data_IF_243305287594
#
_entry.id   IF_243305287594
#
_cell.length_a   1.000
_cell.length_b   1.000
_cell.length_c   1.000
_cell.angle_alpha   90.00
_cell.angle_beta   90.00
_cell.angle_gamma   90.00
#
_symmetry.space_group_name_H-M   'P 1'
#
loop_
_entity.id
_entity.type
_entity.pdbx_description
1 polymer ?
#
# COMPACT_ATOMS: atom_id res chain seq x y z
N UNK A 1 -14.44 -14.96 -8.24
CA UNK A 1 -13.74 -13.42 -8.29
C UNK A 1 -15.03 -12.42 -7.93
N UNK A 2 -16.58 -13.60 -8.63
CA UNK A 2 -17.70 -12.62 -8.60
C UNK A 2 -18.14 -12.23 -7.01
N UNK A 3 -18.06 -12.55 -5.92
CA UNK A 3 -18.19 -11.88 -4.57
C UNK A 3 -17.44 -10.69 -4.16
N UNK A 4 -15.95 -10.45 -4.93
CA UNK A 4 -15.38 -9.12 -4.33
C UNK A 4 -16.20 -7.74 -5.72
N UNK A 5 -16.63 -8.36 -7.12
CA UNK A 5 -17.44 -7.82 -8.23
C UNK A 5 -18.77 -6.86 -6.75
N UNK A 6 -19.40 -8.17 -6.79
CA UNK A 6 -20.66 -7.55 -6.04
C UNK A 6 -20.46 -6.49 -4.61
N UNK A 7 -18.93 -6.69 -3.79
CA UNK A 7 -18.64 -5.48 -3.22
C UNK A 7 -18.65 -4.13 -3.73
N UNK A 8 -17.90 -4.07 -4.85
CA UNK A 8 -17.02 -2.86 -5.49
C UNK A 8 -18.78 -2.09 -6.03
N UNK A 9 -19.65 -2.89 -6.24
CA UNK A 9 -21.12 -2.80 -6.84
C UNK A 9 -21.61 -1.73 -6.12
N UNK A 10 -21.56 -1.89 -4.55
CA UNK A 10 -21.82 -1.09 -3.56
C UNK A 10 -21.11 -0.02 -3.46
N UNK A 11 -20.00 0.24 -3.71
CA UNK A 11 -19.05 1.38 -3.34
C UNK A 11 -18.90 2.14 -4.60
N UNK A 12 -19.45 1.78 -5.81
CA UNK A 12 -19.30 3.20 -7.10
C UNK A 12 -20.68 3.81 -7.00
N UNK A 13 -20.46 4.85 -6.97
CA UNK A 13 -20.93 6.04 -7.13
C UNK A 13 -21.58 6.16 -8.02
N UNK A 14 -23.46 6.36 -8.04
CA UNK A 14 -24.18 6.04 -9.21
C UNK A 14 -23.83 6.44 -10.74
N UNK A 15 -23.62 5.11 -11.37
CA UNK A 15 -24.19 5.33 -12.70
C UNK A 15 -25.43 5.77 -13.02
N UNK A 16 -25.48 7.13 -13.39
CA UNK A 16 -26.12 7.88 -14.36
C UNK A 16 -27.36 7.68 -14.93
N UNK A 17 -27.32 6.27 -15.45
CA UNK A 17 -27.88 5.55 -16.69
C UNK A 17 -28.87 4.66 -16.43
N UNK A 18 -29.71 4.63 -15.54
CA UNK A 18 -30.76 3.61 -15.05
C UNK A 18 -32.51 4.76 -14.58
N UNK A 19 -32.89 4.83 -15.95
CA UNK A 19 -34.48 4.73 -15.76
C UNK A 19 -35.29 5.61 -14.77
N UNK A 20 -36.20 6.77 -15.26
CA UNK A 20 -36.93 7.66 -14.73
C UNK A 20 -38.48 6.25 -14.42
N UNK A 21 -37.93 6.42 -12.73
CA UNK A 21 -39.82 5.96 -11.62
C UNK A 21 -39.93 7.11 -11.44
N UNK A 22 -41.37 7.08 -10.97
CA UNK A 22 -41.81 8.42 -10.45
C UNK A 22 -41.54 8.42 -9.23
N UNK A 23 -40.30 9.22 -8.42
CA UNK A 23 -40.22 9.11 -6.94
C UNK A 23 -40.90 10.35 -6.21
N UNK A 24 -41.09 10.07 -4.78
CA UNK A 24 -41.75 11.31 -4.08
C UNK A 24 -40.14 12.65 -4.16
N UNK A 25 -40.73 13.73 -4.13
CA UNK A 25 -39.91 14.76 -3.91
C UNK A 25 -39.05 15.01 -2.91
N UNK A 26 -37.92 14.90 -3.23
CA UNK A 26 -36.56 14.58 -2.19
C UNK A 26 -36.77 15.28 -0.89
N UNK A 27 -36.82 14.57 0.03
CA UNK A 27 -36.83 13.97 1.74
C UNK A 27 -35.78 15.16 2.08
N UNK A 28 -35.56 16.73 1.83
CA UNK A 28 -35.11 17.64 2.25
C UNK A 28 -35.45 17.88 3.72
N UNK A 29 -34.38 18.12 4.71
CA UNK A 29 -34.68 18.35 6.01
C UNK A 29 -35.14 19.28 6.55
N UNK A 30 -36.28 19.72 7.17
CA UNK A 30 -37.12 20.70 7.43
C UNK A 30 -36.65 22.42 7.18
N UNK A 31 -35.49 22.21 8.17
CA UNK A 31 -35.24 23.74 7.68
C UNK A 31 -34.22 24.32 5.99
N UNK A 32 -33.61 23.44 5.30
CA UNK A 32 -33.73 23.53 4.31
C UNK A 32 -34.55 23.43 3.23
N UNK A 33 -35.78 22.74 3.30
CA UNK A 33 -37.01 22.82 2.59
C UNK A 33 -37.67 24.02 2.99
N UNK A 34 -37.69 24.50 4.04
CA UNK A 34 -38.09 26.10 4.12
C UNK A 34 -37.56 27.08 4.09
N UNK A 35 -35.71 27.46 3.88
CA UNK A 35 -34.85 28.43 2.98
C UNK A 35 -35.12 28.29 2.03
N UNK A 36 -35.64 26.67 1.33
CA UNK A 36 -35.87 27.04 0.10
C UNK A 36 -36.86 27.50 -0.40
N UNK A 37 -38.20 27.48 0.26
CA UNK A 37 -39.50 28.21 -0.08
C UNK A 37 -39.13 29.76 0.23
N UNK A 38 -38.23 30.16 1.02
CA UNK A 38 -37.56 31.70 0.94
C UNK A 38 -37.44 32.44 -0.40
N UNK A 39 -36.20 31.29 -0.61
CA UNK A 39 -35.70 31.38 -1.90
C UNK A 39 -36.18 31.73 -2.96
N UNK A 40 -37.22 30.42 -3.20
CA UNK A 40 -38.03 30.33 -4.37
C UNK A 40 -39.03 31.79 -4.68
N UNK A 41 -39.39 32.33 -3.44
CA UNK A 41 -40.20 33.27 -3.02
C UNK A 41 -39.91 34.44 -3.32
N UNK A 42 -38.38 34.82 -3.01
CA UNK A 42 -37.67 35.63 -3.84
C UNK A 42 -36.93 35.65 -5.31
N UNK A 43 -36.89 34.51 -5.54
CA UNK A 43 -36.87 34.45 -7.09
C UNK A 43 -37.95 34.82 -7.75
N UNK A 44 -38.88 34.12 -7.61
CA UNK A 44 -40.16 34.24 -8.27
C UNK A 44 -40.66 36.32 -8.20
N UNK A 45 -40.44 36.50 -7.29
CA UNK A 45 -40.57 38.04 -7.18
C UNK A 45 -39.53 38.93 -8.49
N UNK A 46 -38.61 38.32 -8.86
CA UNK A 46 -37.74 39.03 -9.90
C UNK A 46 -38.28 38.88 -10.95
N UNK A 47 -38.47 40.06 -11.54
CA UNK A 47 -39.23 40.27 -13.23
C UNK A 47 -37.78 39.79 -14.01
N UNK A 48 -38.16 38.58 -15.21
CA UNK A 48 -37.45 38.02 -16.06
C UNK A 48 -36.24 37.45 -15.86
N UNK A 49 -36.48 36.61 -14.74
CA UNK A 49 -34.84 36.02 -14.14
C UNK A 49 -35.34 35.06 -15.13
N UNK A 50 -33.93 34.69 -15.36
CA UNK A 50 -33.19 33.22 -16.14
C UNK A 50 -32.18 32.30 -14.87
N UNK A 51 -32.96 31.26 -14.64
CA UNK A 51 -31.93 30.51 -13.06
C UNK A 51 -30.73 30.14 -14.11
N UNK A 52 -30.62 29.87 -14.92
CA UNK A 52 -29.50 29.56 -14.98
C UNK A 52 -28.49 30.23 -15.50
N UNK A 53 -28.53 31.17 -16.13
CA UNK A 53 -27.85 32.33 -17.07
C UNK A 53 -27.33 33.71 -15.49
N UNK A 54 -29.01 34.05 -14.93
CA UNK A 54 -28.67 34.87 -14.08
C UNK A 54 -28.01 34.24 -12.42
N UNK A 55 -28.62 33.09 -11.95
CA UNK A 55 -28.37 33.18 -10.67
C UNK A 55 -27.37 31.30 -10.35
N UNK A 56 -27.22 30.55 -11.44
CA UNK A 56 -26.38 29.76 -11.22
C UNK A 56 -25.02 29.96 -12.49
N UNK A 57 -24.88 30.92 -13.24
CA UNK A 57 -24.24 31.98 -14.30
C UNK A 57 -23.92 30.43 -15.18
N UNK A 58 -24.22 29.36 -15.45
CA UNK A 58 -24.35 28.92 -16.43
C UNK A 58 -24.49 29.45 -17.98
N UNK A 59 -23.61 29.38 -18.89
CA UNK A 59 -23.86 29.62 -20.29
C UNK A 59 -24.47 28.04 -20.31
N UNK A 60 -25.89 28.40 -21.41
CA UNK A 60 -26.75 27.37 -22.03
C UNK A 60 -25.69 26.93 -23.65
N UNK A 61 -24.94 26.63 -23.57
CA UNK A 61 -23.80 26.28 -24.74
C UNK A 61 -23.47 25.29 -25.50
N UNK A 62 -24.79 24.73 -25.70
CA UNK A 62 -25.17 23.93 -26.96
C UNK A 62 -26.67 23.85 -27.57
N UNK A 63 -26.89 24.24 -28.36
CA UNK A 63 -28.34 23.68 -28.74
C UNK A 63 -29.57 23.10 -28.77
N UNK A 64 -28.86 21.68 -28.07
CA UNK A 64 -29.83 20.70 -27.04
C UNK A 64 -30.30 21.29 -26.19
N UNK A 65 -31.79 22.06 -26.30
CA UNK A 65 -32.90 22.27 -25.41
C UNK A 65 -33.68 21.41 -25.09
N UNK A 66 -32.77 19.83 -24.40
CA UNK A 66 -33.55 18.95 -24.35
C UNK A 66 -33.75 18.43 -23.04
N UNK A 67 -34.82 18.78 -22.86
CA UNK A 67 -35.57 18.38 -21.01
C UNK A 67 -35.22 19.34 -20.05
N UNK A 68 -34.22 19.81 -19.86
CA UNK A 68 -33.78 20.66 -18.35
C UNK A 68 -35.04 21.64 -18.11
N UNK A 69 -35.48 21.01 -17.39
CA UNK A 69 -36.79 21.37 -16.60
C UNK A 69 -36.58 23.01 -15.79
N UNK A 70 -36.72 24.23 -16.21
CA UNK A 70 -36.63 25.73 -15.66
C UNK A 70 -37.02 25.01 -13.74
N UNK A 71 -36.07 25.20 -12.90
CA UNK A 71 -36.50 25.20 -11.56
C UNK A 71 -36.94 26.08 -11.26
N UNK A 72 -37.61 27.56 -11.61
CA UNK A 72 -38.60 28.31 -11.07
C UNK A 72 -39.81 27.76 -11.78
N UNK A 73 -40.21 26.84 -12.44
CA UNK A 73 -41.67 26.38 -12.80
C UNK A 73 -42.27 26.14 -11.57
N UNK A 74 -41.75 25.68 -10.60
CA UNK A 74 -42.59 25.19 -9.44
C UNK A 74 -41.50 24.95 -7.90
N UNK A 75 -42.25 25.50 -7.21
CA UNK A 75 -41.34 25.25 -5.47
C UNK A 75 -41.13 23.35 -5.44
N UNK A 76 -41.40 22.39 -6.32
CA UNK A 76 -41.07 21.36 -6.60
C UNK A 76 -40.03 21.45 -7.60
N UNK A 77 -40.06 21.71 -8.63
CA UNK A 77 -38.72 21.71 -9.56
C UNK A 77 -37.84 22.08 -9.08
N UNK A 78 -37.43 23.50 -7.62
CA UNK A 78 -36.19 24.28 -7.47
C UNK A 78 -36.06 22.78 -6.40
N UNK A 79 -37.18 22.01 -5.12
CA UNK A 79 -36.21 21.11 -4.75
C UNK A 79 -35.90 19.85 -5.25
N UNK A 80 -36.38 19.40 -6.42
CA UNK A 80 -36.28 18.64 -7.23
C UNK A 80 -34.23 18.62 -8.10
N UNK A 81 -34.27 20.04 -8.11
CA UNK A 81 -33.54 20.91 -8.88
C UNK A 81 -32.40 20.82 -8.05
N UNK A 82 -32.61 21.22 -6.70
CA UNK A 82 -31.28 21.60 -5.79
C UNK A 82 -30.68 20.21 -4.79
N UNK A 83 -31.73 18.93 -5.19
CA UNK A 83 -31.34 17.99 -5.07
C UNK A 83 -30.76 16.78 -6.01
N UNK A 84 -30.21 17.20 -7.21
CA UNK A 84 -29.45 16.54 -8.33
C UNK A 84 -28.26 17.07 -7.97
N UNK A 85 -27.83 16.33 -9.21
CA UNK A 85 -26.29 16.31 -9.01
C UNK A 85 -25.95 17.34 -10.29
N UNK A 86 -26.55 18.38 -10.58
CA UNK A 86 -26.33 19.61 -11.39
C UNK A 86 -26.58 20.50 -10.48
N UNK A 87 -26.69 20.44 -9.52
CA UNK A 87 -26.65 21.32 -7.98
C UNK A 87 -25.77 21.46 -6.97
N UNK A 88 -24.94 20.44 -7.51
CA UNK A 88 -23.92 19.70 -6.71
C UNK A 88 -22.48 20.94 -6.54
N UNK A 89 -22.76 21.24 -5.15
CA UNK A 89 -21.41 21.73 -4.90
C UNK A 89 -19.77 21.75 -5.12
N UNK A 90 -19.44 20.83 -5.70
CA UNK A 90 -18.27 20.63 -5.97
C UNK A 90 -18.05 20.58 -7.47
N UNK A 91 -19.07 20.71 -8.68
CA UNK A 91 -19.85 21.13 -9.99
C UNK A 91 -19.03 19.60 -10.79
N UNK A 92 -19.07 19.38 -11.81
CA UNK A 92 -18.97 18.53 -13.01
C UNK A 92 -17.40 17.95 -12.64
N UNK A 93 -17.47 16.57 -13.03
CA UNK A 93 -16.19 15.95 -13.26
C UNK A 93 -15.46 16.32 -14.11
N UNK A 94 -14.27 17.38 -13.59
CA UNK A 94 -13.40 17.98 -15.16
C UNK A 94 -12.51 16.71 -15.28
N UNK A 95 -12.55 16.31 -16.94
CA UNK A 95 -11.52 15.68 -17.08
C UNK A 95 -10.27 16.19 -17.39
N UNK A 96 -9.53 15.20 -16.61
CA UNK A 96 -8.06 15.61 -16.06
C UNK A 96 -7.04 14.94 -17.59
N UNK A 97 -5.86 15.66 -17.68
CA UNK A 97 -5.13 15.33 -18.90
C UNK A 97 -3.75 14.54 -17.94
N UNK A 98 -3.52 13.62 -18.80
CA UNK A 98 -2.14 12.75 -18.14
C UNK A 98 -1.31 12.47 -19.00
N UNK A 99 -1.35 13.30 -19.94
CA UNK A 99 -0.28 13.22 -20.94
C UNK A 99 1.16 14.30 -20.41
N UNK A 100 1.12 15.25 -19.49
CA UNK A 100 2.53 15.67 -19.08
C UNK A 100 3.45 14.62 -18.16
N UNK A 101 4.47 15.03 -18.05
CA UNK A 101 5.30 14.20 -17.00
C UNK A 101 5.27 13.74 -15.94
N UNK A 102 5.12 12.33 -15.41
CA UNK A 102 4.77 12.08 -13.85
C UNK A 102 4.98 12.84 -12.86
N UNK A 103 5.87 13.64 -13.12
CA UNK A 103 6.70 14.71 -12.14
C UNK A 103 5.84 15.94 -11.77
N UNK A 104 4.94 16.27 -12.53
CA UNK A 104 4.01 17.41 -12.55
C UNK A 104 2.91 17.28 -11.91
N UNK A 105 2.55 16.19 -10.90
CA UNK A 105 1.31 15.70 -10.53
C UNK A 105 0.90 15.28 -9.15
N UNK A 106 0.35 16.11 -8.12
CA UNK A 106 0.17 15.50 -7.15
C UNK A 106 -0.38 14.05 -6.75
N UNK A 107 0.64 13.09 -6.40
CA UNK A 107 0.09 12.05 -6.34
C UNK A 107 -0.58 11.37 -5.17
N UNK A 108 -1.40 10.88 -5.01
CA UNK A 108 -1.89 10.60 -3.97
C UNK A 108 -1.09 9.10 -2.58
N UNK A 109 -1.04 9.18 -1.77
CA UNK A 109 0.26 8.97 -1.30
C UNK A 109 0.07 8.47 0.62
N UNK A 110 0.25 7.36 0.40
CA UNK A 110 0.49 7.04 1.75
C UNK A 110 1.50 6.33 2.84
N UNK A 111 1.85 6.72 3.45
CA UNK A 111 3.06 6.41 4.76
C UNK A 111 2.64 5.22 5.51
N UNK A 112 3.79 4.36 6.07
CA UNK A 112 3.58 3.21 7.06
C UNK A 112 2.50 2.53 6.36
N UNK A 113 2.28 2.35 5.22
CA UNK A 113 0.73 1.77 4.46
C UNK A 113 0.05 0.42 4.98
N UNK A 114 1.09 -0.50 5.88
CA UNK A 114 0.92 -1.62 6.16
C UNK A 114 0.27 -1.04 7.79
N UNK A 115 0.04 -0.22 8.79
CA UNK A 115 -0.50 0.17 9.63
C UNK A 115 -1.76 -0.02 10.39
N UNK A 116 -2.46 -0.88 11.06
CA UNK A 116 -4.35 -0.97 10.81
C UNK A 116 -4.60 0.33 12.39
N UNK A 117 -3.37 1.26 12.76
CA UNK A 117 -3.64 2.21 13.86
C UNK A 117 -2.21 2.64 13.93
N UNK A 118 -1.88 2.88 15.40
CA UNK A 118 -0.78 3.55 15.60
C UNK A 118 0.44 2.98 15.72
N UNK A 119 2.01 3.71 15.48
CA UNK A 119 2.99 3.42 15.30
C UNK A 119 3.69 2.59 16.17
N UNK A 120 3.41 2.59 17.17
CA UNK A 120 4.23 1.78 18.45
C UNK A 120 3.50 0.58 18.43
N UNK A 121 2.47 -0.08 18.32
CA UNK A 121 1.82 -1.36 18.98
C UNK A 121 0.62 -1.89 18.60
N UNK A 122 -0.25 -1.57 16.60
CA UNK A 122 -1.00 -1.85 16.05
C UNK A 122 -0.28 -2.83 15.10
N UNK A 123 -1.58 -3.81 14.57
CA UNK A 123 -0.85 -4.86 13.78
C UNK A 123 -0.68 -4.37 12.63
N UNK A 124 0.58 -5.06 11.91
CA UNK A 124 0.17 -4.58 10.43
C UNK A 124 -0.39 -5.56 9.46
N UNK A 125 -1.29 -5.52 8.69
CA UNK A 125 -2.13 -6.17 7.87
C UNK A 125 -2.01 -5.87 6.44
N UNK A 126 -2.14 -7.13 5.41
CA UNK A 126 -1.93 -6.75 4.07
C UNK A 126 -3.66 -5.99 3.21
N UNK A 127 -4.66 -6.17 3.98
CA UNK A 127 -6.17 -5.29 3.71
C UNK A 127 -5.57 -3.98 4.05
N UNK A 128 -4.57 -3.37 4.53
CA UNK A 128 -4.20 -1.91 4.81
C UNK A 128 -4.09 -1.60 3.31
N UNK A 129 -3.14 -2.32 2.32
CA UNK A 129 -2.86 -1.58 1.40
C UNK A 129 -3.93 -1.72 0.54
N UNK A 130 -5.05 -2.91 0.32
CA UNK A 130 -5.82 -3.18 -0.24
C UNK A 130 -7.61 -1.50 0.21
N UNK A 131 -7.47 -1.39 0.97
CA UNK A 131 -8.45 0.14 1.62
C UNK A 131 -7.55 1.12 1.16
N UNK A 132 -6.40 1.80 1.03
CA UNK A 132 -6.05 2.68 0.46
C UNK A 132 -6.56 2.81 -1.21
N UNK A 133 -5.82 1.88 -1.24
CA UNK A 133 -5.66 1.64 -3.00
C UNK A 133 -7.30 1.99 -3.48
N UNK A 134 -8.20 1.15 -2.72
CA UNK A 134 -9.70 1.14 -2.59
C UNK A 134 -9.93 2.91 -2.88
N UNK A 135 -9.37 3.49 -1.95
CA UNK A 135 -9.48 4.89 -1.41
C UNK A 135 -8.86 5.68 -2.66
N UNK A 136 -8.23 5.17 -4.20
CA UNK A 136 -7.79 5.99 -4.67
C UNK A 136 -6.33 6.87 -4.73
N UNK A 137 -5.73 6.00 -3.10
CA UNK A 137 -4.18 6.04 -3.12
C UNK A 137 -3.53 5.43 -4.17
N UNK A 138 -2.61 5.96 -4.46
CA UNK A 138 -1.15 5.50 -5.81
C UNK A 138 0.04 5.54 -5.89
N UNK A 139 0.91 6.27 -4.09
CA UNK A 139 2.00 5.74 -3.56
C UNK A 139 1.45 5.15 -2.61
N UNK A 140 2.19 3.78 -2.03
CA UNK A 140 2.47 3.26 -0.96
C UNK A 140 3.27 2.50 -0.20
N UNK A 141 3.56 2.78 0.93
CA UNK A 141 4.82 2.10 1.59
C UNK A 141 4.98 0.78 2.56
N UNK A 142 5.75 0.17 2.38
CA UNK A 142 6.64 -1.09 3.09
C UNK A 142 7.87 -1.34 3.87
N UNK A 143 7.62 -1.36 4.92
CA UNK A 143 8.99 -1.55 5.44
C UNK A 143 9.12 -2.95 5.66
N UNK A 144 10.26 -3.25 5.20
CA UNK A 144 10.87 -4.64 4.64
C UNK A 144 12.07 -5.14 5.76
N UNK A 145 11.93 -6.25 6.68
CA UNK A 145 12.60 -6.57 7.60
C UNK A 145 12.90 -8.44 7.28
N UNK A 146 14.15 -8.69 7.33
CA UNK A 146 13.88 -10.24 7.32
C UNK A 146 13.05 -11.13 8.83
N UNK A 147 12.31 -11.96 7.98
CA UNK A 147 11.58 -12.88 8.70
C UNK A 147 12.52 -14.00 9.00
N UNK A 148 11.43 -14.74 10.58
CA UNK A 148 12.47 -15.77 10.64
C UNK A 148 11.50 -16.99 10.50
N UNK A 149 12.39 -18.26 10.49
CA UNK A 149 11.53 -19.56 9.61
C UNK A 149 10.40 -19.75 10.45
N UNK A 150 9.54 -20.07 9.81
CA UNK A 150 8.42 -21.09 10.41
C UNK A 150 8.73 -21.78 11.27
N UNK A 151 8.48 -21.81 12.60
CA UNK A 151 8.70 -22.73 13.38
C UNK A 151 7.59 -23.66 13.54
N UNK A 152 6.87 -24.60 12.59
CA UNK A 152 6.07 -25.43 12.60
C UNK A 152 6.26 -26.62 13.95
N UNK A 153 4.97 -26.29 14.75
CA UNK A 153 4.53 -27.33 15.85
C UNK A 153 5.67 -28.07 16.69
N UNK A 154 6.86 -26.94 17.49
CA UNK A 154 7.25 -27.33 18.63
C UNK A 154 6.10 -26.85 19.15
N UNK A 155 6.07 -28.42 20.56
CA UNK A 155 4.88 -28.60 21.51
C UNK A 155 5.11 -27.53 22.37
N UNK A 156 3.64 -26.83 22.82
CA UNK A 156 3.27 -26.30 24.10
C UNK A 156 3.34 -27.20 25.41
N UNK A 157 5.15 -27.23 26.13
CA UNK A 157 5.21 -28.04 27.39
C UNK A 157 6.17 -27.42 27.78
N UNK A 158 5.33 -26.45 28.68
CA UNK A 158 6.09 -25.82 29.88
C UNK A 158 6.36 -26.27 30.99
N UNK A 159 7.68 -26.89 30.54
CA UNK A 159 8.84 -27.54 31.75
C UNK A 159 9.90 -26.41 32.16
N UNK A 160 9.91 -26.07 33.07
CA UNK A 160 11.00 -25.22 33.85
C UNK A 160 11.89 -25.76 34.20
N UNK A 161 13.40 -25.21 33.69
CA UNK A 161 15.00 -25.31 34.61
C UNK A 161 15.34 -24.91 34.85
N UNK A 162 16.22 -24.50 36.08
CA UNK A 162 16.59 -23.27 36.40
C UNK A 162 18.36 -23.46 36.64
N UNK A 163 19.25 -22.59 35.95
CA UNK A 163 20.76 -22.30 36.91
C UNK A 163 21.03 -21.30 36.63
N UNK A 164 21.06 -20.28 37.52
CA UNK A 164 22.56 -19.77 38.18
C UNK A 164 23.64 -19.82 37.30
N UNK A 165 24.59 -18.59 37.80
CA UNK A 165 24.44 -17.45 38.23
C UNK A 165 25.49 -16.38 38.06
N UNK A 166 25.94 -15.09 38.53
CA UNK A 166 25.82 -14.55 39.36
C UNK A 166 25.73 -13.24 40.02
N UNK A 167 25.26 -12.01 40.84
CA UNK A 167 26.16 -11.34 41.52
C UNK A 167 26.03 -10.01 41.00
N UNK A 168 25.72 -8.78 40.95
CA UNK A 168 25.86 -7.61 41.98
C UNK A 168 24.80 -6.64 42.34
N UNK A 169 25.07 -5.56 43.15
CA UNK A 169 24.31 -5.15 43.89
C UNK A 169 23.60 -3.64 43.65
N UNK A 170 22.54 -3.05 43.79
CA UNK A 170 22.27 -1.95 45.04
C UNK A 170 20.94 -1.43 45.19
N UNK A 171 20.38 -1.66 46.30
CA UNK A 171 19.73 -0.52 47.07
C UNK A 171 18.12 0.00 46.34
N UNK A 172 16.76 -0.30 47.22
CA UNK A 172 16.22 0.80 48.14
C UNK A 172 15.43 1.83 46.94
N UNK A 173 13.71 1.61 46.92
CA UNK A 173 13.23 2.22 48.25
C UNK A 173 11.90 1.28 48.32
N UNK A 174 11.09 0.99 49.64
CA UNK A 174 10.12 0.55 49.49
C UNK A 174 8.89 1.52 49.22
N UNK A 175 7.69 1.09 48.80
CA UNK A 175 6.34 1.71 48.85
C UNK A 175 5.34 0.89 48.62
N UNK A 176 4.34 0.62 49.69
CA UNK A 176 3.44 -0.60 49.98
C UNK A 176 2.02 0.11 49.01
N UNK A 177 1.11 -0.72 48.56
CA UNK A 177 -0.31 -1.14 48.80
C UNK A 177 -0.87 -2.60 48.20
N UNK A 178 -1.43 -2.93 49.24
CA UNK A 178 -1.89 -4.43 48.26
C UNK A 178 -3.32 -4.59 48.02
N UNK A 179 -3.88 -5.19 47.08
CA UNK A 179 -5.39 -5.73 47.38
C UNK A 179 -6.41 -4.55 46.23
N UNK A 180 -7.02 -4.50 45.38
CA UNK A 180 -8.43 -5.20 45.33
C UNK A 180 -8.35 -6.46 44.36
N UNK A 181 -8.97 -7.46 44.48
CA UNK A 181 -9.27 -8.63 43.53
C UNK A 181 -10.43 -8.49 42.96
N UNK A 182 -10.95 -9.62 41.64
CA UNK A 182 -11.86 -10.65 41.16
C UNK A 182 -13.39 -9.71 41.16
N UNK A 183 -13.31 -9.41 39.33
CA UNK A 183 -14.48 -10.10 39.11
C UNK A 183 -14.00 -9.30 37.35
N UNK A 184 -14.87 -10.26 36.21
CA UNK A 184 -16.04 -11.52 36.42
C UNK A 184 -15.38 -12.73 35.59
N UNK A 185 -15.44 -14.05 35.70
CA UNK A 185 -14.90 -15.21 34.76
C UNK A 185 -15.52 -16.23 35.57
N UNK A 186 -16.65 -16.23 34.47
CA UNK A 186 -17.69 -17.34 34.14
C UNK A 186 -18.88 -17.25 33.26
N UNK A 187 -18.70 -17.98 32.13
CA UNK A 187 -19.98 -18.57 31.21
C UNK A 187 -19.16 -19.58 30.22
N UNK A 188 -19.62 -20.79 30.48
CA UNK A 188 -18.70 -22.00 29.11
C UNK A 188 -19.98 -23.15 28.77
N UNK A 189 -19.59 -23.45 27.44
CA UNK A 189 -20.19 -24.48 27.00
C UNK A 189 -21.73 -24.58 26.46
N UNK A 190 -21.68 -25.43 25.53
CA UNK A 190 -23.23 -25.74 24.52
C UNK A 190 -22.53 -24.84 23.82
N UNK A 191 -22.49 -25.39 21.93
CA UNK A 191 -22.44 -26.80 21.92
C UNK A 191 -20.60 -26.80 20.93
N UNK A 192 -20.50 -27.91 20.56
CA UNK A 192 -20.94 -29.34 20.10
C UNK A 192 -20.72 -30.03 18.99
N UNK A 193 -19.44 -31.03 19.05
CA UNK A 193 -18.78 -31.63 17.61
C UNK A 193 -19.87 -32.32 17.11
N UNK A 194 -19.59 -32.85 15.49
CA UNK A 194 -20.53 -33.41 14.45
C UNK A 194 -19.76 -33.13 13.09
N UNK A 195 -18.52 -33.97 13.04
CA UNK A 195 -18.40 -33.95 11.67
C UNK A 195 -18.96 -35.80 11.45
N UNK A 196 -19.53 -36.49 10.27
CA UNK A 196 -19.42 -37.49 9.20
C UNK A 196 -20.51 -37.57 8.35
N UNK A 197 -20.37 -38.31 7.63
CA UNK A 197 -21.44 -39.21 6.80
C UNK A 197 -22.42 -38.51 5.97
N UNK A 198 -22.15 -38.07 4.71
CA UNK A 198 -23.51 -38.42 3.43
C UNK A 198 -22.03 -39.00 2.91
N UNK A 199 -22.71 -40.16 2.13
CA UNK A 199 -22.06 -40.89 0.60
C UNK A 199 -23.38 -42.16 0.32
N UNK A 200 -22.77 -42.33 -1.18
CA UNK A 200 -23.79 -43.75 -1.53
C UNK A 200 -24.82 -43.02 -2.88
N UNK A 201 -25.03 -43.90 -3.37
CA UNK A 201 -25.77 -44.22 -4.67
C UNK A 201 -25.99 -42.99 -5.84
N UNK A 202 -25.42 -43.45 -7.36
CA UNK A 202 -25.36 -44.43 -8.54
C UNK A 202 -24.31 -44.14 -9.19
N UNK A 203 -23.14 -45.02 -9.90
CA UNK A 203 -23.36 -46.10 -9.73
C UNK A 203 -23.37 -47.51 -10.54
N UNK A 204 -21.78 -47.90 -10.66
CA UNK A 204 -21.70 -48.89 -11.50
C UNK A 204 -21.58 -49.39 -12.81
N UNK A 205 -20.44 -49.11 -13.59
CA UNK A 205 -20.01 -49.83 -14.90
C UNK A 205 -18.57 -49.68 -15.39
N UNK A 206 -17.48 -50.37 -15.50
CA UNK A 206 -17.09 -51.34 -15.59
C UNK A 206 -15.44 -51.87 -15.74
N UNK A 207 -14.80 -52.84 -15.16
CA UNK A 207 -13.20 -53.38 -15.63
C UNK A 207 -13.34 -54.62 -16.80
N UNK A 208 -12.51 -55.16 -17.36
CA UNK A 208 -11.03 -55.14 -17.05
C UNK A 208 -10.14 -54.91 -18.28
N UNK A 209 -8.83 -54.82 -17.99
CA UNK A 209 -7.49 -55.49 -18.47
C UNK A 209 -6.23 -55.91 -17.74
N UNK A 210 -5.89 -56.81 -17.24
CA UNK A 210 -4.97 -56.66 -16.44
C UNK A 210 -3.13 -56.96 -17.02
N UNK A 211 -2.06 -55.89 -16.83
CA UNK A 211 -1.08 -56.44 -17.62
C UNK A 211 -0.14 -55.31 -16.33
N UNK A 212 0.75 -56.58 -15.35
CA UNK A 212 1.56 -56.48 -14.33
C UNK A 212 3.12 -55.99 -14.50
N UNK A 213 3.51 -54.99 -14.71
CA UNK A 213 4.75 -55.07 -14.64
C UNK A 213 5.86 -54.72 -13.04
N UNK A 214 6.69 -55.42 -12.53
CA UNK A 214 7.24 -55.34 -10.96
C UNK A 214 8.40 -54.05 -11.66
N UNK A 215 8.85 -53.24 -10.50
CA UNK A 215 9.77 -52.09 -10.63
C UNK A 215 10.02 -52.02 -9.01
N UNK A 216 10.40 -52.30 -8.52
CA UNK A 216 11.05 -52.04 -7.14
C UNK A 216 11.90 -50.90 -6.71
N UNK A 217 12.07 -49.79 -7.61
CA UNK A 217 12.96 -48.72 -6.92
C UNK A 217 12.82 -48.48 -6.02
N UNK A 218 14.27 -48.08 -5.25
CA UNK A 218 13.94 -47.03 -3.73
C UNK A 218 13.83 -46.01 -4.33
N UNK A 219 12.79 -45.51 -3.85
CA UNK A 219 12.56 -44.03 -3.06
C UNK A 219 13.58 -43.17 -2.68
N UNK A 220 14.60 -42.63 -3.05
CA UNK A 220 15.60 -41.85 -1.95
C UNK A 220 14.20 -40.94 -1.13
N UNK A 221 14.88 -40.66 -0.07
CA UNK A 221 14.58 -40.08 0.79
C UNK A 221 15.14 -38.48 0.54
N UNK A 222 14.91 -37.60 -0.22
CA UNK A 222 15.12 -36.43 -0.88
C UNK A 222 15.07 -35.72 0.13
N UNK A 223 16.25 -35.05 1.11
CA UNK A 223 16.00 -34.07 2.00
C UNK A 223 15.15 -33.16 1.92
N UNK A 224 13.86 -32.64 2.36
CA UNK A 224 12.82 -31.55 2.65
C UNK A 224 13.62 -30.53 3.17
N UNK A 225 14.54 -29.94 2.25
CA UNK A 225 14.79 -28.51 2.53
C UNK A 225 14.06 -27.90 3.21
N UNK A 226 13.62 -27.44 3.98
CA UNK A 226 12.32 -26.04 4.19
C UNK A 226 12.62 -25.09 3.80
N UNK A 227 11.53 -24.22 2.96
CA UNK A 227 11.93 -23.38 2.44
C UNK A 227 12.52 -22.20 3.16
N UNK A 228 12.86 -20.86 1.98
CA UNK A 228 13.96 -20.15 3.14
C UNK A 228 12.98 -19.23 3.89
N UNK A 229 13.53 -18.32 4.61
CA UNK A 229 12.60 -17.67 5.50
C UNK A 229 12.18 -16.26 4.78
N UNK A 230 10.62 -16.32 4.61
CA UNK A 230 10.16 -15.27 3.71
C UNK A 230 10.36 -13.59 4.35
N UNK A 231 10.12 -12.53 4.16
CA UNK A 231 10.41 -11.35 4.21
C UNK A 231 9.13 -11.20 5.06
N UNK A 232 9.55 -10.10 6.06
CA UNK A 232 8.08 -9.63 6.80
C UNK A 232 7.90 -7.95 6.38
N UNK A 233 6.97 -7.94 7.13
CA UNK A 233 6.47 -6.16 6.99
C UNK A 233 6.08 -5.69 8.38
N UNK A 234 6.57 -4.52 9.15
CA UNK A 234 6.31 -4.22 10.24
C UNK A 234 7.33 -3.10 10.56
N UNK A 235 6.66 -2.24 11.42
CA UNK A 235 7.45 -0.27 11.63
C UNK A 235 8.86 -0.97 12.61
N UNK A 236 9.50 -0.74 12.04
CA UNK A 236 11.01 -1.26 12.95
C UNK A 236 10.94 -0.51 14.40
N UNK A 237 11.61 -1.22 15.22
CA UNK A 237 12.08 -1.48 16.54
C UNK A 237 10.88 -1.22 17.44
N UNK A 238 9.66 -1.28 17.09
CA UNK A 238 8.79 -1.07 17.90
C UNK A 238 7.54 -2.49 18.26
N UNK A 239 6.44 -2.51 19.23
CA UNK A 239 5.81 -3.39 19.38
C UNK A 239 4.92 -4.11 18.48
N UNK A 240 4.96 -3.51 17.24
CA UNK A 240 3.87 -3.68 15.71
C UNK A 240 4.34 -5.27 15.16
N UNK A 241 2.92 -6.22 15.65
CA UNK A 241 3.02 -7.30 14.82
C UNK A 241 2.93 -7.34 13.24
N UNK A 242 3.86 -8.19 12.58
CA UNK A 242 3.91 -8.17 11.25
C UNK A 242 2.97 -8.98 10.50
N UNK A 243 2.85 -8.26 8.78
CA UNK A 243 2.54 -9.37 7.98
C UNK A 243 3.38 -10.01 6.93
N UNK A 244 3.33 -11.10 6.12
CA UNK A 244 4.11 -11.40 5.07
C UNK A 244 4.54 -10.15 4.08
N UNK A 245 5.57 -10.42 3.56
CA UNK A 245 5.62 -9.75 2.13
C UNK A 245 5.04 -9.77 1.24
N UNK A 246 4.83 -11.48 0.95
CA UNK A 246 4.07 -11.80 -0.22
C UNK A 246 2.61 -11.87 0.22
N UNK A 247 1.74 -11.73 1.10
CA UNK A 247 0.55 -10.95 1.30
C UNK A 247 0.50 -9.48 1.37
N UNK A 248 1.18 -8.80 1.34
CA UNK A 248 1.35 -7.10 0.98
C UNK A 248 1.63 -7.43 -0.68
N UNK A 249 2.07 -7.88 -1.28
CA UNK A 249 2.22 -7.52 -2.89
C UNK A 249 1.23 -8.65 -3.43
N UNK A 250 0.07 -9.45 -2.69
CA UNK A 250 -0.66 -10.40 -3.92
C UNK A 250 -2.21 -9.25 -3.19
N UNK A 251 -1.73 -8.29 -1.98
CA UNK A 251 -3.17 -7.65 -1.95
C UNK A 251 -3.12 -6.20 -2.73
N UNK A 252 -1.51 -5.72 -3.11
CA UNK A 252 -1.62 -4.75 -3.75
C UNK A 252 -1.76 -5.34 -5.67
N UNK A 253 -1.71 -6.28 -5.41
CA UNK A 253 -1.67 -7.10 -6.97
C UNK A 253 -3.31 -6.99 -7.37
N UNK A 254 -3.81 -7.31 -6.54
CA UNK A 254 -5.51 -7.42 -6.71
C UNK A 254 -6.51 -6.35 -6.37
N UNK A 255 -5.77 -5.28 -6.34
CA UNK A 255 -6.35 -4.36 -5.48
C UNK A 255 -5.17 -2.72 -6.87
N UNK A 256 -4.99 -2.98 -7.27
CA UNK A 256 -3.70 -1.74 -7.19
C UNK A 256 -4.68 -1.15 -8.51
N UNK A 257 -5.57 -1.89 -9.85
CA UNK A 257 -5.98 -0.88 -10.48
C UNK A 257 -7.57 -1.14 -10.56
N UNK A 258 -8.28 -1.48 -9.44
CA UNK A 258 -9.17 -1.30 -9.28
C UNK A 258 -10.28 -0.18 -9.52
N UNK A 259 -10.07 1.16 -9.20
CA UNK A 259 -10.51 2.28 -8.40
C UNK A 259 -9.94 3.34 -9.69
N UNK A 260 -8.27 2.69 -10.35
CA UNK A 260 -8.03 3.45 -11.62
C UNK A 260 -6.75 2.93 -12.08
N UNK A 261 -6.56 3.37 -13.35
CA UNK A 261 -5.96 2.45 -14.29
C UNK A 261 -4.65 3.17 -14.29
N UNK A 262 -4.41 4.44 -13.70
CA UNK A 262 -3.00 4.83 -13.29
C UNK A 262 -2.23 4.35 -12.54
N UNK A 263 -0.33 4.19 -12.77
CA UNK A 263 0.06 3.31 -12.15
C UNK A 263 0.47 3.63 -10.26
N UNK A 264 0.82 2.53 -10.09
CA UNK A 264 1.14 2.62 -8.65
C UNK A 264 2.46 2.64 -7.98
N UNK A 265 3.00 3.56 -7.23
CA UNK A 265 4.32 3.45 -6.69
C UNK A 265 4.19 2.46 -5.67
N UNK A 266 5.06 1.99 -5.27
CA UNK A 266 5.47 0.69 -4.00
C UNK A 266 7.00 1.25 -3.63
N UNK A 267 6.68 2.45 -2.47
CA UNK A 267 7.97 2.76 -1.57
C UNK A 267 8.63 1.52 -0.48
N UNK A 268 9.57 1.23 -1.34
CA UNK A 268 10.56 0.31 -0.33
C UNK A 268 11.74 1.00 0.72
N UNK A 269 11.04 0.71 2.22
CA UNK A 269 12.10 0.83 3.25
C UNK A 269 12.58 -0.28 3.35
N UNK A 270 14.19 -0.75 3.13
CA UNK A 270 14.76 -2.11 3.29
C UNK A 270 15.38 -2.13 3.97
N UNK A 271 15.40 -2.96 5.31
CA UNK A 271 15.79 -3.29 6.53
C UNK A 271 16.38 -5.48 6.02
N UNK A 272 16.16 -5.84 5.28
CA UNK A 272 16.12 -7.16 5.06
C UNK A 272 17.81 -7.50 4.83
N UNK A 273 17.87 -8.42 4.83
CA UNK A 273 19.35 -9.19 4.55
C UNK A 273 19.69 -9.30 2.91
N UNK A 274 20.97 -9.36 2.18
CA UNK A 274 20.35 -9.75 0.88
C UNK A 274 19.89 -11.48 0.71
N UNK A 275 20.19 -12.12 1.18
CA UNK A 275 18.99 -13.28 0.90
C UNK A 275 17.47 -12.58 1.36
N UNK A 276 16.80 -11.92 1.63
CA UNK A 276 15.76 -11.89 1.95
C UNK A 276 15.64 -10.88 1.05
N UNK A 277 16.27 -10.00 0.34
CA UNK A 277 16.19 -9.29 -1.44
C UNK A 277 15.95 -9.84 -2.16
N UNK A 278 16.38 -11.06 -2.66
CA UNK A 278 16.56 -11.62 -3.34
C UNK A 278 15.13 -12.25 -3.63
N UNK A 279 14.73 -13.33 -2.08
CA UNK A 279 13.10 -13.33 -2.18
C UNK A 279 11.76 -11.96 -1.99
N UNK A 280 12.45 -10.80 -1.59
CA UNK A 280 11.72 -9.85 -2.44
C UNK A 280 11.40 -9.43 -3.91
N UNK A 281 12.73 -10.02 -4.73
CA UNK A 281 12.49 -9.71 -5.95
C UNK A 281 11.75 -10.69 -6.34
N UNK A 282 11.84 -12.08 -5.93
CA UNK A 282 11.12 -13.08 -6.56
C UNK A 282 9.86 -13.05 -6.19
N UNK A 283 9.46 -13.24 -5.08
CA UNK A 283 7.97 -12.32 -4.72
C UNK A 283 7.46 -11.40 -5.65
N UNK A 284 8.04 -10.27 -5.83
CA UNK A 284 7.58 -9.13 -6.97
C UNK A 284 7.62 -9.55 -8.17
N UNK A 285 8.42 -10.05 -8.63
CA UNK A 285 8.29 -11.04 -10.03
C UNK A 285 6.83 -11.88 -10.41
N UNK A 286 6.75 -12.76 -9.33
CA UNK A 286 6.01 -13.64 -9.05
C UNK A 286 4.52 -13.03 -9.34
N UNK A 287 4.11 -12.32 -8.53
CA UNK A 287 3.27 -11.08 -7.74
C UNK A 287 2.05 -10.25 -9.05
N UNK A 288 3.46 -9.72 -9.43
CA UNK A 288 3.50 -8.32 -10.24
C UNK A 288 3.92 -8.82 -12.05
N UNK A 289 3.57 -9.93 -12.30
CA UNK A 289 4.14 -10.47 -13.15
C UNK A 289 2.92 -9.59 -14.32
N UNK A 290 4.10 -8.70 -15.52
CA UNK A 290 3.41 -7.91 -16.62
C UNK A 290 2.89 -6.13 -15.73
N UNK A 291 1.95 -6.27 -14.13
CA UNK A 291 1.91 -5.08 -14.05
C UNK A 291 3.57 -4.41 -13.70
N UNK A 292 4.80 -5.37 -13.44
CA UNK A 292 6.14 -4.64 -13.66
C UNK A 292 6.50 -3.74 -15.03
N UNK A 293 7.42 -2.71 -14.45
CA UNK A 293 8.01 -1.93 -16.04
C UNK A 293 8.79 -3.03 -16.00
N UNK A 294 9.32 -3.32 -17.63
CA UNK A 294 10.36 -4.23 -17.77
C UNK A 294 11.26 -3.73 -18.08
N UNK A 295 12.33 -3.65 -17.65
CA UNK A 295 14.02 -2.93 -17.58
C UNK A 295 14.46 -3.18 -18.91
N UNK A 296 14.75 -1.79 -19.51
CA UNK A 296 15.64 -1.62 -20.86
C UNK A 296 16.31 -0.74 -20.59
N UNK A 297 17.54 -0.22 -21.57
CA UNK A 297 18.34 0.96 -21.98
C UNK A 297 17.73 1.87 -21.66
N UNK A 298 16.24 1.58 -22.95
CA UNK A 298 15.60 2.95 -23.65
C UNK A 298 14.99 3.23 -22.30
N UNK A 299 14.23 2.63 -21.75
CA UNK A 299 13.27 3.35 -20.54
C UNK A 299 14.86 3.60 -19.14
N UNK A 300 15.31 3.13 -18.86
CA UNK A 300 16.41 3.96 -18.12
C UNK A 300 17.16 4.83 -18.49
N UNK A 301 16.88 5.65 -19.91
CA UNK A 301 17.38 6.81 -20.30
C UNK A 301 16.42 7.60 -20.80
N UNK A 302 15.21 7.45 -20.25
CA UNK A 302 14.03 8.29 -20.57
C UNK A 302 13.88 9.51 -19.91
N UNK A 303 14.01 10.56 -20.75
CA UNK A 303 14.25 12.09 -19.83
C UNK A 303 13.10 12.63 -21.07
N UNK A 304 12.08 13.73 -20.56
CA UNK A 304 11.76 13.88 -19.33
C UNK A 304 10.81 12.55 -18.77
N UNK A 305 10.24 12.08 -17.83
CA UNK A 305 9.73 11.16 -17.22
C UNK A 305 9.11 10.91 -18.03
N UNK A 306 8.04 9.93 -18.13
CA UNK A 306 6.90 9.08 -18.86
C UNK A 306 5.54 9.86 -18.37
N UNK A 307 4.85 9.84 -19.55
CA UNK A 307 3.53 10.57 -18.57
C UNK A 307 2.81 9.28 -17.96
N UNK A 308 1.93 10.02 -16.68
CA UNK A 308 0.74 8.70 -16.32
C UNK A 308 -0.08 8.00 -17.08
N UNK A 309 -0.38 8.45 -18.40
CA UNK A 309 -1.20 7.51 -19.13
C UNK A 309 -0.27 6.45 -19.93
N UNK A 310 1.04 6.44 -20.05
CA UNK A 310 2.18 5.61 -20.95
C UNK A 310 2.15 4.64 -19.91
N UNK A 311 2.39 4.69 -18.40
CA UNK A 311 2.40 3.88 -17.36
C UNK A 311 1.41 3.51 -17.01
N UNK A 312 -0.16 3.08 -17.62
CA UNK A 312 -1.51 2.84 -17.32
C UNK A 312 -1.23 1.13 -17.14
N UNK A 313 -1.64 0.70 -15.82
CA UNK A 313 -1.36 -0.47 -15.28
C UNK A 313 -0.07 -1.38 -14.88
N UNK A 314 0.79 -0.06 -14.72
CA UNK A 314 2.02 -0.29 -14.01
C UNK A 314 2.06 0.04 -12.41
N UNK A 315 3.11 -1.00 -11.84
CA UNK A 315 3.39 -1.09 -10.34
C UNK A 315 4.86 0.27 -10.61
N UNK A 316 5.39 0.78 -9.99
CA UNK A 316 6.60 1.55 -9.95
C UNK A 316 8.05 0.97 -8.88
N UNK A 317 8.79 0.61 -8.93
CA UNK A 317 9.52 0.55 -7.68
C UNK A 317 10.44 1.72 -7.17
N UNK A 318 10.25 1.97 -5.84
CA UNK A 318 10.76 3.18 -5.76
C UNK A 318 12.03 2.61 -3.91
N UNK A 319 12.82 2.21 -4.61
CA UNK A 319 14.19 1.83 -3.45
C UNK A 319 15.15 2.80 -4.04
N UNK A 320 16.21 2.46 -2.94
CA UNK A 320 17.12 3.33 -3.01
C UNK A 320 18.17 2.77 -4.42
N UNK A 321 18.92 3.76 -5.09
CA UNK A 321 19.84 3.26 -6.07
C UNK A 321 21.61 2.51 -5.55
N UNK A 322 21.62 2.07 -6.88
CA UNK A 322 22.90 1.07 -5.98
C UNK A 322 23.60 1.23 -8.16
N UNK A 323 24.69 1.58 -8.26
CA UNK A 323 25.22 1.77 -9.43
C UNK A 323 25.65 0.07 -9.62
N UNK A 324 25.41 -0.25 -11.13
CA UNK A 324 25.88 -1.61 -11.78
C UNK A 324 27.59 -1.37 -11.54
N UNK A 325 27.23 -2.77 -10.87
CA UNK A 325 29.27 -3.43 -10.80
C UNK A 325 29.69 -3.78 -12.14
N UNK A 326 30.30 -2.60 -12.78
CA UNK A 326 31.25 -2.74 -14.18
C UNK A 326 32.52 -4.04 -14.21
N UNK A 327 32.17 -5.13 -14.33
CA UNK A 327 33.36 -6.07 -14.45
C UNK A 327 34.66 -5.77 -14.68
N UNK A 328 34.43 -4.80 -15.18
CA UNK A 328 35.81 -4.04 -16.35
C UNK A 328 36.38 -2.50 -15.76
N UNK A 329 37.81 -2.47 -15.08
CA UNK A 329 37.86 -1.10 -15.31
C UNK A 329 38.08 -0.27 -13.90
N UNK A 330 39.11 0.27 -13.88
CA UNK A 330 38.80 1.46 -12.10
C UNK A 330 38.62 3.05 -13.01
N UNK A 331 37.89 3.22 -12.98
CA UNK A 331 36.95 4.41 -13.14
C UNK A 331 36.62 5.27 -11.59
N UNK A 332 37.50 6.04 -11.21
CA UNK A 332 36.80 6.60 -9.65
C UNK A 332 35.79 7.66 -9.57
N UNK A 333 34.82 7.26 -9.44
CA UNK A 333 33.74 8.09 -9.54
C UNK A 333 33.91 8.28 -7.95
N UNK A 334 33.19 9.73 -7.04
CA UNK A 334 33.17 10.50 -6.02
C UNK A 334 31.76 10.04 -5.91
N UNK A 335 30.99 8.97 -5.12
CA UNK A 335 29.95 9.02 -4.82
C UNK A 335 29.84 9.13 -3.21
N UNK A 336 28.89 10.05 -2.77
CA UNK A 336 29.01 10.40 -1.71
C UNK A 336 28.08 9.86 -0.81
N UNK A 337 28.85 8.53 0.06
CA UNK A 337 28.29 7.66 1.13
C UNK A 337 27.76 8.52 2.46
N UNK A 338 26.86 9.49 2.39
CA UNK A 338 26.14 9.59 3.77
C UNK A 338 25.39 8.53 4.50
N UNK A 339 26.39 7.58 5.17
CA UNK A 339 25.97 6.72 6.11
C UNK A 339 26.82 7.40 7.22
N UNK A 340 26.64 8.74 8.14
CA UNK A 340 27.59 9.32 9.02
C UNK A 340 26.00 9.69 10.12
N UNK A 341 25.01 9.83 9.72
CA UNK A 341 23.66 9.92 10.97
C UNK A 341 24.15 8.95 12.21
N UNK A 342 24.24 8.13 11.45
CA UNK A 342 23.95 6.86 13.04
C UNK A 342 25.39 6.31 13.21
N UNK A 343 26.35 7.01 13.34
CA UNK A 343 27.24 7.16 13.79
C UNK A 343 27.45 8.10 14.84
N UNK A 344 26.77 9.19 14.97
CA UNK A 344 26.45 10.37 15.97
C UNK A 344 25.76 10.08 17.23
N UNK A 345 24.76 8.55 17.23
CA UNK A 345 24.39 8.11 18.31
C UNK A 345 25.14 7.92 19.46
N UNK A 346 26.29 7.20 19.00
CA UNK A 346 27.52 6.56 19.87
C UNK A 346 28.56 7.11 20.71
N UNK A 347 28.28 8.13 20.15
CA UNK A 347 29.83 9.18 20.50
C UNK A 347 29.70 10.39 21.58
N UNK A 348 28.61 10.25 22.55
CA UNK A 348 28.26 11.24 23.50
C UNK A 348 28.45 11.08 24.75
N UNK A 349 30.65 10.64 24.75
CA UNK A 349 31.08 10.78 25.97
C UNK A 349 32.40 11.13 25.70
N UNK A 350 33.07 11.96 26.93
CA UNK A 350 34.60 12.43 26.77
C UNK A 350 34.61 13.00 25.69
N UNK A 351 36.10 13.96 25.87
CA UNK A 351 36.72 14.94 25.20
C UNK A 351 37.93 15.08 25.34
N UNK A 352 38.58 16.92 25.50
CA UNK A 352 39.69 16.99 25.65
C UNK A 352 40.91 16.93 24.68
N UNK A 353 41.82 17.89 24.32
CA UNK A 353 42.73 18.59 23.34
C UNK A 353 43.92 18.09 22.86
N UNK A 354 44.02 18.45 21.44
CA UNK A 354 45.86 18.74 21.14
C UNK A 354 46.04 17.16 20.43
N UNK A 355 47.14 17.97 19.50
CA UNK A 355 48.24 17.72 19.05
C UNK A 355 47.95 16.52 17.51
N UNK A 356 49.11 17.47 16.81
CA UNK A 356 49.34 16.91 14.94
C UNK A 356 50.13 15.75 14.97
N UNK A 357 49.87 14.96 14.27
CA UNK A 357 51.28 14.07 13.30
C UNK A 357 50.29 13.54 11.83
N UNK A 358 51.31 14.18 10.83
CA UNK A 358 50.78 13.53 9.75
C UNK A 358 51.37 12.28 9.51
N UNK A 359 50.30 11.26 9.00
CA UNK A 359 50.90 10.47 8.34
C UNK A 359 49.89 9.73 6.79
N UNK A 360 50.21 9.43 5.72
CA UNK A 360 49.13 9.22 5.04
C UNK A 360 48.18 8.49 4.75
N UNK A 361 46.82 8.36 4.94
CA UNK A 361 45.60 7.39 4.71
C UNK A 361 45.48 6.75 3.61
N UNK A 362 45.68 5.38 3.60
CA UNK A 362 45.54 4.61 2.50
C UNK A 362 43.60 4.43 3.22
N UNK A 363 42.88 5.37 2.02
CA UNK A 363 41.22 5.30 2.54
C UNK A 363 40.69 3.85 3.09
N UNK A 364 39.79 3.40 3.88
CA UNK A 364 39.34 2.27 4.21
C UNK A 364 38.33 1.87 3.10
N UNK A 365 38.53 0.41 3.54
CA UNK A 365 37.91 -0.08 2.13
C UNK A 365 36.39 0.39 2.33
N UNK A 366 35.52 0.48 0.63
CA UNK A 366 34.22 0.96 0.81
C UNK A 366 33.48 -0.05 1.87
N UNK A 367 32.39 -0.14 2.50
CA UNK A 367 31.34 -0.50 2.71
C UNK A 367 30.48 -1.18 1.43
N UNK A 368 30.32 -2.78 2.05
CA UNK A 368 29.37 -3.16 0.95
C UNK A 368 28.19 -2.59 0.74
N UNK A 369 27.06 -2.68 -0.58
CA UNK A 369 26.02 -2.69 -0.42
C UNK A 369 25.07 -2.82 0.93
N UNK A 370 24.08 -2.07 1.07
CA UNK A 370 22.96 -2.75 1.87
C UNK A 370 21.99 -3.07 1.22
N UNK A 371 22.20 -2.64 -0.08
CA UNK A 371 21.00 -2.88 -1.15
C UNK A 371 21.13 -3.68 -2.52
N UNK A 372 20.57 -5.01 -2.83
CA UNK A 372 20.92 -5.91 -3.85
C UNK A 372 20.55 -5.07 -4.87
N UNK A 373 21.79 -5.63 -5.69
CA UNK A 373 21.43 -4.96 -7.49
C UNK A 373 20.51 -5.27 -8.36
N UNK A 374 20.14 -6.54 -8.18
CA UNK A 374 18.66 -7.17 -8.43
C UNK A 374 17.28 -6.15 -8.32
N UNK A 375 17.53 -5.38 -6.95
CA UNK A 375 15.86 -5.17 -6.32
C UNK A 375 16.49 -3.37 -6.54
N UNK A 376 17.70 -2.78 -6.76
CA UNK A 376 17.68 -1.17 -7.18
C UNK A 376 17.50 -2.25 -8.81
N UNK A 377 17.52 -2.76 -9.56
CA UNK A 377 17.23 -2.30 -11.24
C UNK A 377 15.90 -2.73 -11.24
N UNK A 378 15.00 -2.88 -10.40
CA UNK A 378 14.12 -2.35 -10.68
C UNK A 378 12.94 -1.32 -10.83
N UNK A 379 14.12 -0.37 -9.61
CA UNK A 379 13.81 1.41 -9.94
C UNK A 379 13.92 1.57 -11.19
N UNK A 380 13.52 1.75 -12.48
CA UNK A 380 13.79 2.62 -13.47
C UNK A 380 13.62 4.54 -13.32
N UNK A 381 12.01 4.13 -12.91
CA UNK A 381 11.66 5.89 -12.97
C UNK A 381 11.83 6.61 -11.97
N UNK A 382 12.06 5.68 -10.38
CA UNK A 382 11.72 6.36 -9.35
C UNK A 382 13.27 5.36 -8.46
N UNK A 383 13.98 6.02 -9.04
CA UNK A 383 15.55 5.66 -8.44
C UNK A 383 15.64 6.56 -7.21
N UNK A 384 15.72 6.08 -6.05
CA UNK A 384 16.29 6.80 -4.60
C UNK A 384 16.96 7.31 -4.37
N UNK A 385 17.54 8.23 -4.62
CA UNK A 385 19.03 9.18 -4.01
C UNK A 385 19.14 9.63 -2.38
N UNK A 386 20.24 10.01 -2.14
CA UNK A 386 20.34 10.67 -0.71
C UNK A 386 20.04 12.09 -1.48
N UNK A 387 19.54 13.29 -0.87
CA UNK A 387 19.50 14.39 -1.19
C UNK A 387 20.56 15.16 -0.20
N UNK A 388 21.15 16.18 -1.18
CA UNK A 388 22.11 16.87 0.07
C UNK A 388 21.86 18.16 -0.70
N UNK A 389 21.74 18.55 -2.36
CA UNK A 389 21.62 19.75 -3.04
C UNK A 389 20.60 19.61 -4.10
N UNK A 390 20.26 20.85 -4.40
CA UNK A 390 18.74 20.48 -5.11
C UNK A 390 19.68 20.52 -7.03
N UNK A 391 20.85 20.55 -7.13
CA UNK A 391 21.52 20.39 -8.52
C UNK A 391 21.52 18.55 -8.90
N UNK A 392 21.56 18.11 -7.66
CA UNK A 392 21.20 16.71 -7.66
C UNK A 392 19.83 16.02 -8.19
N UNK A 393 19.66 14.52 -8.97
CA UNK A 393 21.09 13.69 -9.56
C UNK A 393 21.67 14.55 -10.44
N UNK A 394 21.95 15.37 -10.73
CA UNK A 394 22.64 16.00 -12.47
C UNK A 394 23.37 16.96 -11.77
N UNK A 395 25.15 16.25 -12.55
CA UNK A 395 25.62 17.47 -12.82
C UNK A 395 25.54 17.68 -14.10
N UNK A 396 24.80 18.90 -14.06
CA UNK A 396 24.32 19.29 -15.66
C UNK A 396 25.64 19.99 -16.26
N UNK A 397 26.03 19.29 -17.30
CA UNK A 397 27.07 20.38 -18.10
C UNK A 397 26.64 21.18 -18.72
N UNK A 398 26.57 22.40 -18.79
CA UNK A 398 26.45 23.33 -19.70
C UNK A 398 26.62 23.06 -21.13
#
# INVERSE_FOLDING_TARGET
MDDLANRTEQITLNDSSKCLESKSSPDLAPFVASHLEVVYSSLKALPGVDFFRDIQHETTNDGSNNGVVDPLASLAALREYMASPASSAMGPVKQQNYSAPISDYFISSSHNTYLTGNQLYSDSDASAYTNVLLNGCRCVEIDVWDGERSSESASADDTSSSSSDSISERKIKQGSKRERLKSMAKRHSRLGSMSTKLGGLIGRKSSPEDVPLDSSAPVDPATEVPPPPEPQVLHGHTLTKGTTFRDVCYAIRDSAFVTSDLPVIVSLEVHASLEQQQAMVEIMEEAWKGMLVEVTPEKEATDPLPAPEDLKRKILIKVKYVAPTSEDKNEETPEGNGDELEALKQHANQGDLSSTDDKPSDAPPKKPSKILEALSRLAIFTKGFHFSHFEQPGNYSD
#
